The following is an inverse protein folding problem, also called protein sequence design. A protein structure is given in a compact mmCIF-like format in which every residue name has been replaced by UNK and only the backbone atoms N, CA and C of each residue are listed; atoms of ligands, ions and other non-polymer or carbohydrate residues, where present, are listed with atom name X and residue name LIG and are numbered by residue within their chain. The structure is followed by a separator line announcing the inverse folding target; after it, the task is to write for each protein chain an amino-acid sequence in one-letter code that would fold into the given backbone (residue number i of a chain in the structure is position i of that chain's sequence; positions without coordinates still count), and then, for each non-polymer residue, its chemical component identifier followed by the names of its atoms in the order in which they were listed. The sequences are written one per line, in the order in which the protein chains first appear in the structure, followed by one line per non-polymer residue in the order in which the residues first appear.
data_IF_538757672873
#
_entry.id   IF_538757672873
#
_cell.length_a   1.000
_cell.length_b   1.000
_cell.length_c   1.000
_cell.angle_alpha   90.00
_cell.angle_beta   90.00
_cell.angle_gamma   90.00
#
_symmetry.space_group_name_H-M   'P 1'
#
loop_
_entity.id
_entity.type
_entity.pdbx_description
1 polymer ?
#
# COMPACT_ATOMS: atom_id res chain seq x y z
N UNK A 1 26.15 -22.82 8.47
CA UNK A 1 25.18 -22.45 8.57
C UNK A 1 25.31 -22.05 7.39
N UNK A 2 24.18 -22.16 6.04
CA UNK A 2 23.88 -21.30 4.97
C UNK A 2 23.46 -20.13 5.61
N UNK A 3 23.63 -18.92 5.10
CA UNK A 3 22.75 -17.43 5.11
C UNK A 3 22.03 -17.20 4.07
N UNK A 4 21.07 -16.45 4.31
CA UNK A 4 20.25 -16.10 3.00
C UNK A 4 20.13 -15.05 3.36
N UNK A 5 19.32 -14.27 2.01
CA UNK A 5 19.17 -12.93 2.21
C UNK A 5 17.84 -12.49 1.62
N UNK A 6 16.60 -12.08 2.14
CA UNK A 6 15.29 -11.95 1.22
C UNK A 6 15.20 -10.01 1.53
N UNK A 7 14.76 -9.71 -0.06
CA UNK A 7 14.53 -8.35 0.55
C UNK A 7 12.76 -8.37 -0.54
N UNK A 8 11.66 -7.80 0.22
CA UNK A 8 10.53 -7.28 0.20
C UNK A 8 10.72 -5.62 -0.07
N UNK A 9 9.65 -5.11 -1.51
CA UNK A 9 9.21 -3.59 -1.39
C UNK A 9 8.00 -3.61 -0.64
N UNK A 10 8.50 -2.30 0.18
CA UNK A 10 7.57 -1.44 0.32
C UNK A 10 6.59 -1.12 -1.17
N UNK A 11 5.23 -0.02 -1.17
CA UNK A 11 4.14 -0.08 -2.16
C UNK A 11 3.49 1.39 -2.09
N UNK A 12 3.67 2.06 -3.27
CA UNK A 12 2.34 2.96 -2.70
C UNK A 12 1.30 2.52 -4.02
N UNK A 13 0.24 3.30 -3.56
CA UNK A 13 -0.92 2.64 -3.91
C UNK A 13 -1.14 4.00 -4.87
N UNK A 14 -1.46 3.57 -6.47
CA UNK A 14 -1.82 4.93 -7.48
C UNK A 14 -2.95 4.96 -7.79
N UNK A 15 -3.90 4.50 -7.08
CA UNK A 15 -5.83 4.38 -6.87
C UNK A 15 -6.04 3.18 -6.10
N UNK A 16 -7.13 3.66 -5.39
CA UNK A 16 -8.39 2.46 -4.85
C UNK A 16 -7.83 2.40 -3.54
N UNK A 17 -7.73 3.90 -2.65
CA UNK A 17 -7.37 3.85 -1.15
C UNK A 17 -8.96 3.19 -0.12
N UNK A 18 -8.71 2.56 0.62
CA UNK A 18 -10.32 1.93 1.13
C UNK A 18 -11.41 0.62 0.44
N UNK A 19 -10.54 0.82 -0.87
CA UNK A 19 -11.32 -0.36 -1.94
C UNK A 19 -11.21 -1.71 -1.52
N UNK A 20 -10.03 -2.29 -0.74
CA UNK A 20 -9.32 -3.40 -1.01
C UNK A 20 -9.99 -4.36 0.08
N UNK A 21 -10.91 -3.66 1.01
CA UNK A 21 -11.44 -4.47 2.43
C UNK A 21 -12.73 -4.19 1.80
N UNK A 22 -13.52 -3.72 0.95
CA UNK A 22 -14.48 -3.53 0.37
C UNK A 22 -14.74 -4.39 -0.99
N UNK A 23 -14.07 -5.35 -1.04
CA UNK A 23 -13.94 -6.43 -2.56
C UNK A 23 -13.85 -5.21 -3.86
N UNK A 24 -13.24 -4.17 -3.49
CA UNK A 24 -13.24 -2.88 -4.92
C UNK A 24 -11.61 -3.99 -5.60
N UNK A 25 -11.36 -2.16 -6.71
CA UNK A 25 -10.18 -2.50 -7.34
C UNK A 25 -9.22 -1.19 -6.36
N UNK A 26 -8.34 -1.74 -6.53
CA UNK A 26 -6.63 -1.13 -6.22
C UNK A 26 -5.42 -1.37 -7.65
N UNK A 27 -4.89 -0.43 -7.51
CA UNK A 27 -3.52 -0.53 -8.51
C UNK A 27 -2.54 0.16 -7.85
N UNK A 28 -2.15 -1.07 -6.89
CA UNK A 28 -0.82 -0.67 -6.34
C UNK A 28 0.37 -0.89 -7.40
N UNK A 29 1.65 -0.32 -7.27
CA UNK A 29 3.31 -0.49 -7.67
C UNK A 29 3.76 -0.53 -6.47
N UNK A 30 4.71 -1.92 -6.19
CA UNK A 30 6.29 -1.84 -5.44
C UNK A 30 7.22 -0.85 -5.54
N UNK A 31 7.70 -0.52 -4.60
CA UNK A 31 8.99 0.51 -4.97
C UNK A 31 10.33 0.20 -4.94
N UNK A 32 10.89 0.68 -5.36
CA UNK A 32 12.30 0.29 -5.03
C UNK A 32 13.62 0.02 -3.46
N UNK A 33 12.78 0.75 -2.62
CA UNK A 33 12.89 0.71 -1.44
C UNK A 33 12.05 -0.22 -0.55
N UNK A 34 12.58 -1.33 0.37
CA UNK A 34 11.60 -2.32 1.19
C UNK A 34 12.87 -2.77 2.94
N UNK A 35 11.95 -3.81 3.15
CA UNK A 35 12.95 -4.47 4.10
C UNK A 35 14.03 -5.51 3.41
N UNK A 36 14.67 -5.40 4.13
CA UNK A 36 15.66 -6.83 3.55
C UNK A 36 16.08 -7.77 4.95
N UNK A 37 15.50 -8.56 5.31
CA UNK A 37 15.75 -9.98 5.52
C UNK A 37 16.65 -10.70 5.61
N UNK A 38 17.59 -11.05 6.43
CA UNK A 38 19.20 -11.49 6.46
C UNK A 38 18.78 -12.86 7.52
N UNK A 39 18.89 -13.94 7.20
CA UNK A 39 18.42 -15.02 7.82
C UNK A 39 19.26 -16.44 7.76
N UNK A 40 19.44 -16.87 9.12
CA UNK A 40 20.41 -18.22 9.41
C UNK A 40 19.08 -19.11 10.19
N UNK A 41 19.00 -20.51 9.06
CA UNK A 41 18.28 -21.77 10.05
C UNK A 41 19.05 -21.91 11.68
N UNK A 42 18.07 -22.31 12.70
CA UNK A 42 18.39 -22.37 14.48
C UNK A 42 17.87 -23.99 14.05
N UNK A 43 18.55 -24.88 15.21
CA UNK A 43 17.75 -26.26 15.88
C UNK A 43 17.24 -26.00 16.56
N UNK A 44 17.27 -24.93 17.17
CA UNK A 44 16.46 -25.00 19.20
C UNK A 44 14.93 -24.70 18.81
N UNK A 45 14.33 -24.73 17.76
CA UNK A 45 12.98 -24.28 17.79
C UNK A 45 12.72 -22.60 18.46
N UNK A 46 13.60 -21.76 18.12
CA UNK A 46 13.57 -20.28 18.62
C UNK A 46 14.13 -19.60 17.26
N UNK A 47 12.47 -18.51 17.39
CA UNK A 47 13.07 -17.44 16.33
C UNK A 47 13.64 -16.03 17.35
N UNK A 48 14.75 -15.29 16.50
CA UNK A 48 15.63 -14.48 17.53
C UNK A 48 15.48 -13.57 16.16
N UNK A 49 14.92 -12.28 16.38
CA UNK A 49 15.00 -11.03 15.54
C UNK A 49 15.75 -10.33 16.50
N UNK A 50 16.82 -9.17 15.20
CA UNK A 50 16.93 -7.96 15.55
C UNK A 50 16.84 -7.24 14.38
N UNK A 51 16.77 -5.59 14.86
CA UNK A 51 16.25 -4.75 13.39
C UNK A 51 17.33 -3.62 13.58
N UNK A 52 17.71 -2.79 12.66
CA UNK A 52 18.94 -1.95 12.80
C UNK A 52 18.20 -0.64 13.29
N UNK A 53 16.79 -0.66 13.17
CA UNK A 53 15.99 0.59 12.88
C UNK A 53 15.32 0.64 14.80
N UNK A 54 15.70 -1.01 15.63
CA UNK A 54 15.44 -1.33 16.94
C UNK A 54 16.93 -1.77 17.65
N UNK A 55 18.05 -1.49 17.22
CA UNK A 55 19.30 -2.06 17.99
C UNK A 55 19.17 -2.43 18.96
N UNK A 56 18.24 -1.64 19.87
CA UNK A 56 18.68 -2.28 21.63
C UNK A 56 17.62 -3.14 22.04
N UNK A 57 16.59 -3.63 20.83
CA UNK A 57 15.41 -4.52 21.31
C UNK A 57 15.37 -5.32 20.58
N UNK A 58 16.58 -6.66 20.53
CA UNK A 58 16.44 -7.98 20.06
C UNK A 58 15.31 -8.61 21.17
N UNK A 59 14.95 -9.37 20.52
CA UNK A 59 13.64 -10.26 20.82
C UNK A 59 13.79 -11.59 20.49
N UNK A 60 13.73 -12.64 21.35
CA UNK A 60 13.63 -13.87 21.52
C UNK A 60 12.52 -14.55 21.62
N UNK A 61 11.95 -15.40 20.64
CA UNK A 61 10.41 -16.33 20.69
C UNK A 61 10.51 -17.56 20.36
N UNK A 62 9.98 -18.41 21.70
CA UNK A 62 9.75 -19.81 21.16
C UNK A 62 8.49 -20.31 20.00
N UNK A 63 8.57 -21.15 19.10
CA UNK A 63 7.64 -21.27 18.12
C UNK A 63 6.91 -22.28 18.65
N UNK A 64 6.73 -22.45 19.97
CA UNK A 64 5.53 -24.01 20.63
C UNK A 64 4.82 -23.45 21.68
N UNK A 65 5.45 -21.65 21.81
CA UNK A 65 4.41 -21.04 22.91
C UNK A 65 4.43 -19.88 22.07
N UNK A 66 4.27 -19.65 20.57
CA UNK A 66 3.31 -18.35 19.64
C UNK A 66 1.52 -18.29 19.51
N UNK A 67 1.68 -17.52 20.18
CA UNK A 67 -0.34 -17.15 19.91
C UNK A 67 -0.34 -15.51 19.37
N UNK A 68 -1.55 -15.06 18.79
CA UNK A 68 -1.52 -14.10 18.79
C UNK A 68 -1.84 -13.20 20.36
N UNK A 69 -0.74 -11.97 20.39
CA UNK A 69 -1.31 -11.11 21.55
C UNK A 69 0.59 -11.36 22.49
N UNK A 70 1.06 -12.93 22.21
CA UNK A 70 1.95 -13.22 22.69
C UNK A 70 3.37 -12.29 22.71
N UNK A 71 3.53 -11.61 21.27
CA UNK A 71 4.34 -10.89 21.23
C UNK A 71 3.62 -9.05 20.75
N UNK A 72 4.48 -8.15 21.17
CA UNK A 72 4.11 -6.36 20.73
C UNK A 72 5.58 -6.04 19.89
N UNK A 73 4.55 -4.71 19.70
CA UNK A 73 5.78 -3.80 19.19
C UNK A 73 6.32 -4.58 17.38
N UNK A 74 7.54 -4.02 17.12
CA UNK A 74 7.58 -4.23 15.75
C UNK A 74 7.68 -5.69 15.58
N UNK A 75 8.24 -6.38 16.92
CA UNK A 75 8.50 -7.93 16.55
C UNK A 75 7.40 -8.57 16.00
N UNK A 76 6.06 -8.13 16.38
CA UNK A 76 4.77 -9.09 16.21
C UNK A 76 4.29 -9.51 15.01
N UNK A 77 4.85 -8.15 14.05
CA UNK A 77 5.09 -8.71 12.57
C UNK A 77 5.34 -10.04 11.99
N UNK A 78 6.72 -10.35 12.29
CA UNK A 78 7.34 -11.38 11.98
C UNK A 78 7.08 -12.52 12.36
N UNK A 79 6.74 -12.25 13.67
CA UNK A 79 6.24 -13.28 14.95
C UNK A 79 4.90 -13.59 14.76
N UNK A 80 4.13 -12.99 13.71
CA UNK A 80 2.51 -13.82 13.27
C UNK A 80 2.95 -13.91 12.29
N UNK A 81 3.96 -13.97 11.06
CA UNK A 81 4.37 -14.53 10.24
C UNK A 81 4.63 -16.03 10.23
N UNK A 82 5.33 -15.99 11.33
CA UNK A 82 5.82 -17.59 12.02
C UNK A 82 4.37 -18.92 12.02
N UNK A 83 3.71 -17.74 12.98
CA UNK A 83 2.52 -18.08 13.68
C UNK A 83 1.62 -18.51 11.92
N UNK A 84 1.50 -17.65 11.52
CA UNK A 84 0.12 -17.82 10.20
C UNK A 84 0.49 -19.23 9.20
N UNK A 85 2.26 -19.45 9.26
CA UNK A 85 2.45 -20.38 8.78
C UNK A 85 2.18 -21.62 8.99
N UNK A 86 2.52 -22.03 10.52
CA UNK A 86 1.96 -22.47 11.16
C UNK A 86 0.80 -22.85 11.24
N UNK A 87 -0.24 -21.71 11.59
CA UNK A 87 -1.79 -22.11 11.80
C UNK A 87 -2.41 -22.72 10.24
N UNK A 88 -1.39 -22.46 8.90
CA UNK A 88 -1.56 -22.80 7.64
C UNK A 88 -1.31 -24.38 7.77
N UNK A 89 -0.53 -24.91 8.16
CA UNK A 89 -0.32 -25.86 8.25
C UNK A 89 1.27 -26.66 7.33
N UNK A 90 1.80 -25.44 8.05
CA UNK A 90 3.67 -25.69 7.43
C UNK A 90 3.92 -25.74 8.49
N UNK A 91 5.36 -26.32 8.10
CA UNK A 91 6.30 -26.16 8.78
C UNK A 91 7.23 -25.20 8.87
N UNK A 92 7.58 -24.59 10.14
CA UNK A 92 8.31 -23.56 10.70
C UNK A 92 9.55 -23.92 11.10
N UNK A 93 10.73 -23.59 11.10
CA UNK A 93 12.06 -24.08 11.69
C UNK A 93 12.39 -22.91 12.27
N UNK A 94 13.15 -23.10 13.22
CA UNK A 94 13.95 -22.01 14.39
C UNK A 94 14.84 -21.20 13.26
N UNK A 95 14.75 -19.58 13.33
CA UNK A 95 15.63 -18.69 12.75
C UNK A 95 16.56 -17.83 13.59
N UNK A 96 17.71 -17.36 13.00
CA UNK A 96 17.93 -15.65 13.70
C UNK A 96 17.60 -14.92 12.27
N UNK A 97 17.26 -13.90 12.67
CA UNK A 97 16.98 -13.20 11.18
C UNK A 97 17.25 -11.72 11.78
N UNK A 98 17.87 -11.15 11.06
CA UNK A 98 18.46 -9.40 11.44
C UNK A 98 17.84 -8.63 10.05
N UNK A 99 16.84 -7.81 10.67
CA UNK A 99 15.89 -7.06 9.53
C UNK A 99 16.91 -5.19 9.15
N UNK A 100 16.54 -4.86 7.99
CA UNK A 100 16.77 -3.98 7.83
C UNK A 100 16.02 -3.30 6.89
N UNK A 101 15.96 -2.03 6.84
CA UNK A 101 14.81 -1.10 6.23
C UNK A 101 14.98 0.05 5.73
N UNK A 102 14.91 0.42 4.20
CA UNK A 102 15.29 1.85 3.91
C UNK A 102 14.08 2.42 3.21
N UNK A 103 12.85 1.89 3.90
CA UNK A 103 11.46 2.68 4.18
C UNK A 103 11.13 3.91 4.99
N UNK A 104 11.07 5.02 4.87
CA UNK A 104 10.71 5.93 5.47
C UNK A 104 9.92 5.36 6.36
N UNK A 105 9.45 5.34 7.93
CA UNK A 105 9.41 5.45 8.78
C UNK A 105 7.90 5.97 8.98
N UNK A 106 6.59 5.47 9.23
CA UNK A 106 5.41 6.57 9.24
C UNK A 106 4.66 6.96 7.60
N UNK A 107 5.43 7.09 7.06
CA UNK A 107 5.34 7.34 5.66
C UNK A 107 3.83 6.94 4.71
N UNK A 108 3.34 5.74 5.35
CA UNK A 108 2.27 4.89 4.47
C UNK A 108 2.79 3.75 3.38
N UNK A 109 3.67 3.62 3.51
CA UNK A 109 4.58 3.13 2.30
C UNK A 109 4.50 1.62 2.24
N UNK A 110 3.65 0.64 3.92
CA UNK A 110 3.44 -0.55 3.91
C UNK A 110 4.90 -1.16 4.42
N UNK A 111 5.20 -0.88 5.08
CA UNK A 111 6.78 -1.39 5.89
C UNK A 111 6.63 -2.58 7.14
N UNK A 112 5.54 -2.41 7.25
CA UNK A 112 4.76 -3.85 7.88
C UNK A 112 4.55 -4.92 6.66
N UNK A 113 4.06 -4.68 5.96
CA UNK A 113 3.58 -5.67 4.60
C UNK A 113 5.18 -6.33 4.08
N UNK A 114 6.28 -5.50 4.07
CA UNK A 114 7.68 -5.88 3.25
C UNK A 114 7.94 -6.17 4.58
N UNK A 115 7.64 -6.06 5.66
CA UNK A 115 8.65 -6.82 6.70
C UNK A 115 7.84 -8.39 6.93
N UNK A 116 6.46 -8.35 7.01
CA UNK A 116 5.89 -9.54 6.84
C UNK A 116 6.45 -10.25 5.55
N UNK A 117 6.72 -9.95 4.22
CA UNK A 117 6.81 -10.67 2.98
C UNK A 117 8.52 -11.51 3.26
N UNK A 118 8.84 -10.16 3.69
CA UNK A 118 10.29 -10.83 3.54
C UNK A 118 10.71 -11.55 4.43
N UNK A 119 10.49 -11.62 5.79
CA UNK A 119 10.47 -12.60 6.43
C UNK A 119 9.68 -13.94 6.69
N UNK A 120 8.78 -13.88 5.14
CA UNK A 120 7.62 -15.31 5.04
C UNK A 120 8.27 -15.90 4.69
N UNK A 121 9.07 -14.86 3.33
CA UNK A 121 10.00 -15.99 2.28
C UNK A 121 10.95 -16.61 2.89
N UNK A 122 11.90 -15.74 3.75
CA UNK A 122 13.47 -16.51 3.97
C UNK A 122 12.37 -17.47 5.26
N UNK A 123 11.48 -17.50 6.45
CA UNK A 123 11.43 -18.66 6.86
C UNK A 123 10.66 -20.00 6.26
N UNK A 124 9.98 -19.51 4.86
CA UNK A 124 9.58 -20.51 3.98
C UNK A 124 10.58 -21.90 3.45
N UNK A 125 12.06 -20.66 3.00
CA UNK A 125 13.07 -21.30 2.33
C UNK A 125 14.17 -22.00 3.27
N UNK A 126 14.07 -21.30 4.19
CA UNK A 126 15.03 -22.09 5.39
C UNK A 126 14.08 -23.10 6.45
N UNK A 127 12.89 -23.23 6.04
CA UNK A 127 12.39 -24.69 6.32
C UNK A 127 12.59 -26.02 5.43
N UNK A 128 12.24 -25.63 3.91
CA UNK A 128 12.55 -26.20 2.57
C UNK A 128 11.10 -26.38 2.05
N UNK A 129 10.16 -25.31 2.65
CA UNK A 129 8.45 -25.15 2.34
C UNK A 129 8.63 -24.57 0.91
N UNK A 130 7.62 -24.70 0.14
CA UNK A 130 7.33 -23.60 -1.11
C UNK A 130 5.67 -23.62 -0.77
N UNK A 131 5.59 -22.42 -0.90
CA UNK A 131 4.26 -21.71 -0.84
C UNK A 131 3.58 -20.78 -2.23
N UNK A 132 3.18 -20.84 -2.92
CA UNK A 132 2.64 -19.57 -4.13
C UNK A 132 2.32 -18.47 -3.17
N UNK A 133 2.97 -17.60 -4.05
CA UNK A 133 2.82 -16.20 -3.57
C UNK A 133 1.54 -15.27 -3.12
N UNK A 134 0.36 -16.04 -4.20
CA UNK A 134 -0.52 -15.57 -3.90
C UNK A 134 -1.69 -16.10 -2.11
N UNK A 135 -0.64 -17.26 -1.85
CA UNK A 135 -1.30 -17.72 -0.91
C UNK A 135 -0.39 -17.51 0.70
N UNK A 136 1.24 -16.74 0.06
CA UNK A 136 1.85 -16.18 1.09
C UNK A 136 1.29 -15.25 1.32
N UNK A 137 0.65 -13.91 0.44
CA UNK A 137 0.20 -12.60 0.98
C UNK A 137 -1.16 -12.72 1.68
N UNK A 138 -1.70 -13.92 1.29
CA UNK A 138 -3.31 -13.87 2.37
C UNK A 138 -2.86 -14.60 3.77
N UNK A 139 -1.95 -15.62 3.79
CA UNK A 139 -1.05 -16.26 5.13
C UNK A 139 -0.40 -14.17 5.50
N UNK A 140 0.48 -13.69 5.21
CA UNK A 140 0.53 -12.66 5.85
C UNK A 140 0.07 -11.52 5.86
N UNK A 141 -0.96 -11.40 5.45
CA UNK A 141 -2.51 -10.51 5.83
C UNK A 141 -3.31 -11.20 6.77
N UNK A 142 -3.08 -12.30 6.90
CA UNK A 142 -3.47 -13.37 8.27
C UNK A 142 -3.00 -12.89 9.86
N UNK A 143 -1.52 -13.00 9.51
CA UNK A 143 -0.59 -12.74 10.43
C UNK A 143 -1.12 -11.41 11.29
N UNK A 144 -0.96 -10.37 9.87
CA UNK A 144 -1.25 -8.82 10.84
C UNK A 144 -2.74 -8.92 11.21
N UNK A 145 -3.94 -8.98 10.62
CA UNK A 145 -5.23 -9.15 11.20
C UNK A 145 -5.22 -10.07 12.49
N UNK A 146 -4.78 -11.22 12.83
CA UNK A 146 -5.07 -11.83 13.70
C UNK A 146 -4.06 -12.22 14.66
N UNK A 147 -2.94 -11.58 14.13
CA UNK A 147 -1.93 -12.05 15.39
C UNK A 147 -1.22 -10.33 15.92
N UNK A 148 -1.16 -9.97 14.98
CA UNK A 148 -0.95 -8.29 15.33
C UNK A 148 -2.10 -7.57 15.89
N UNK A 149 -3.36 -7.94 15.11
CA UNK A 149 -4.53 -7.47 15.17
C UNK A 149 -4.86 -5.69 14.42
N UNK A 150 -4.11 -5.56 13.80
CA UNK A 150 -4.26 -4.87 12.72
C UNK A 150 -5.69 -5.64 11.62
N UNK A 151 -6.58 -4.63 11.19
CA UNK A 151 -8.19 -4.97 10.65
C UNK A 151 -7.43 -4.55 8.68
N UNK A 152 -6.34 -4.60 8.48
CA UNK A 152 -5.84 -4.04 6.76
C UNK A 152 -6.46 -4.80 5.74
N UNK A 153 -6.77 -4.45 5.00
CA UNK A 153 -7.23 -5.25 3.41
C UNK A 153 -5.55 -6.05 2.87
N UNK A 154 -5.78 -6.23 1.63
CA UNK A 154 -4.85 -7.38 0.93
C UNK A 154 -3.82 -6.62 0.28
N UNK A 155 -4.16 -5.73 -0.07
CA UNK A 155 -3.22 -4.69 -1.21
C UNK A 155 -1.63 -4.93 -0.69
N UNK A 156 -1.17 -4.51 0.43
CA UNK A 156 0.16 -4.22 0.68
C UNK A 156 1.11 -5.76 0.27
N UNK A 157 0.67 -6.38 1.03
CA UNK A 157 1.55 -7.90 1.03
C UNK A 157 1.02 -8.41 -0.85
N UNK A 158 -0.04 -8.07 -1.58
CA UNK A 158 -0.23 -8.70 -2.82
C UNK A 158 1.03 -7.82 -3.63
N UNK A 159 0.84 -6.48 -3.41
CA UNK A 159 2.04 -5.63 -3.90
C UNK A 159 3.54 -5.99 -3.82
N UNK A 160 3.88 -6.28 -2.30
CA UNK A 160 5.42 -6.98 -1.95
C UNK A 160 5.30 -7.73 -2.51
N UNK A 161 4.72 -8.93 -2.44
CA UNK A 161 4.54 -9.93 -3.64
C UNK A 161 4.60 -10.73 -4.88
N UNK A 162 3.83 -9.78 -5.57
CA UNK A 162 3.22 -10.29 -6.64
C UNK A 162 3.53 -8.75 -7.90
N UNK A 163 3.94 -7.77 -7.80
CA UNK A 163 4.25 -6.37 -8.23
C UNK A 163 5.44 -7.11 -9.49
N UNK A 164 5.08 -6.20 -10.50
CA UNK A 164 6.15 -6.84 -11.48
C UNK A 164 7.27 -5.52 -11.84
N UNK A 165 7.99 -5.41 -12.32
CA UNK A 165 9.09 -4.23 -12.69
C UNK A 165 8.35 -3.11 -13.69
N UNK A 166 8.41 -1.97 -13.67
CA UNK A 166 7.84 -1.35 -14.63
C UNK A 166 6.22 -1.40 -14.81
N UNK A 167 5.69 -1.70 -13.94
CA UNK A 167 3.92 -1.87 -13.77
C UNK A 167 3.42 -1.42 -12.50
N UNK A 168 1.96 -1.19 -12.98
CA UNK A 168 1.22 -1.10 -12.02
C UNK A 168 0.33 -2.29 -11.80
N UNK A 169 -0.24 -2.94 -10.30
CA UNK A 169 -0.63 -4.31 -10.62
C UNK A 169 -2.48 -3.82 -10.38
N UNK A 170 -3.06 -4.23 -11.16
CA UNK A 170 -4.37 -3.68 -11.09
C UNK A 170 -4.96 -5.12 -10.08
N UNK A 171 -5.47 -4.85 -9.39
CA UNK A 171 -6.17 -6.04 -8.43
C UNK A 171 -7.91 -6.33 -7.77
N UNK A 172 -7.99 -7.03 -8.33
CA UNK A 172 -9.85 -7.40 -8.15
C UNK A 172 -9.26 -8.21 -6.95
N UNK A 173 -10.16 -7.37 -5.71
CA UNK A 173 -10.13 -7.22 -4.38
C UNK A 173 -10.96 -8.54 -3.73
N UNK A 174 -12.22 -8.83 -4.95
CA UNK A 174 -12.73 -10.17 -4.74
C UNK A 174 -12.90 -11.20 -4.89
N UNK A 175 -12.22 -11.20 -6.41
CA UNK A 175 -11.23 -12.34 -6.75
C UNK A 175 -10.07 -12.93 -6.96
N UNK A 176 -9.45 -11.76 -6.38
CA UNK A 176 -7.95 -11.68 -6.03
C UNK A 176 -7.32 -12.01 -7.63
N UNK A 177 -7.87 -11.92 -8.74
CA UNK A 177 -7.78 -11.81 -10.51
C UNK A 177 -6.63 -10.39 -10.13
N UNK A 178 -5.43 -11.04 -10.96
CA UNK A 178 -4.40 -9.48 -10.97
C UNK A 178 -4.32 -9.31 -12.51
N UNK A 179 -4.56 -8.47 -12.61
CA UNK A 179 -3.48 -7.31 -14.45
C UNK A 179 -2.57 -6.81 -14.31
N UNK A 180 -1.46 -7.12 -14.51
CA UNK A 180 0.09 -6.30 -14.45
C UNK A 180 -0.26 -5.23 -15.69
N UNK A 181 -0.11 -4.09 -15.24
CA UNK A 181 -0.27 -3.01 -16.37
C UNK A 181 0.88 -2.02 -16.56
N UNK A 182 1.72 -2.10 -17.86
CA UNK A 182 2.32 -0.86 -18.07
C UNK A 182 2.34 0.12 -16.87
N UNK A 183 3.58 0.82 -16.29
CA UNK A 183 3.36 1.94 -15.62
C UNK A 183 4.73 2.40 -15.48
N UNK A 184 5.33 3.25 -16.55
CA UNK A 184 6.86 3.45 -17.11
C UNK A 184 6.74 4.90 -16.64
N UNK A 185 6.36 6.03 -15.39
CA UNK A 185 6.55 7.29 -15.47
C UNK A 185 8.20 7.97 -16.33
N UNK A 186 8.77 7.71 -15.82
CA UNK A 186 10.61 8.17 -16.34
C UNK A 186 10.58 8.09 -17.77
N UNK A 187 10.01 7.10 -18.58
CA UNK A 187 10.11 6.75 -20.33
C UNK A 187 9.42 7.91 -20.58
N UNK A 188 7.84 8.64 -19.86
CA UNK A 188 7.05 10.03 -20.45
C UNK A 188 7.93 11.31 -19.77
N UNK A 189 8.95 11.30 -18.94
CA UNK A 189 10.09 12.35 -18.29
C UNK A 189 8.87 12.64 -17.01
N UNK A 190 7.97 11.83 -16.76
CA UNK A 190 7.15 12.01 -15.24
C UNK A 190 7.90 11.70 -14.26
N UNK A 191 7.79 11.59 -13.15
CA UNK A 191 8.40 11.57 -11.76
C UNK A 191 6.97 11.17 -10.75
N UNK A 192 6.72 9.79 -10.24
CA UNK A 192 6.02 9.50 -9.34
C UNK A 192 6.74 10.15 -7.97
N UNK A 193 6.53 11.46 -7.41
CA UNK A 193 6.77 11.95 -6.09
C UNK A 193 6.13 11.39 -5.04
N UNK A 194 6.63 10.62 -4.28
CA UNK A 194 5.96 10.64 -2.90
C UNK A 194 6.38 11.81 -1.75
N UNK A 195 5.38 12.59 -1.02
CA UNK A 195 5.89 13.54 -0.09
C UNK A 195 5.36 13.00 1.34
N UNK A 196 6.03 12.68 1.70
CA UNK A 196 6.50 12.09 3.31
C UNK A 196 5.94 13.63 4.23
N UNK A 197 4.53 13.64 4.80
CA UNK A 197 4.23 14.88 5.25
C UNK A 197 4.79 15.04 6.57
N UNK A 198 5.19 14.09 7.34
CA UNK A 198 6.14 13.91 8.77
C UNK A 198 4.94 14.18 9.55
N UNK A 199 3.80 13.78 9.42
CA UNK A 199 2.62 13.30 10.28
C UNK A 199 2.75 11.93 10.48
N UNK A 200 2.90 11.45 10.98
CA UNK A 200 2.58 9.96 11.96
C UNK A 200 1.20 10.05 12.27
N UNK A 201 0.74 8.59 11.61
CA UNK A 201 -0.20 7.67 12.15
C UNK A 201 -0.20 7.24 14.07
N UNK A 202 -1.03 8.72 14.44
CA UNK A 202 -0.72 8.60 15.65
C UNK A 202 -2.20 7.99 16.92
N UNK A 203 -2.51 6.53 16.88
CA UNK A 203 -3.35 6.74 17.44
C UNK A 203 -4.68 5.98 16.65
N UNK A 204 -4.26 5.81 15.13
CA UNK A 204 -5.55 5.36 14.22
C UNK A 204 -6.46 4.58 14.27
N UNK A 205 -5.92 3.61 14.69
CA UNK A 205 -6.56 1.98 15.05
C UNK A 205 -8.30 1.78 14.95
N UNK A 206 -8.60 3.15 16.17
CA UNK A 206 -10.19 3.14 15.97
C UNK A 206 -11.26 4.12 14.74
N UNK A 207 -10.15 4.76 14.43
CA UNK A 207 -10.74 5.68 13.07
C UNK A 207 -10.87 4.69 11.74
N UNK A 208 -9.74 3.75 11.27
CA UNK A 208 -9.93 2.97 10.12
C UNK A 208 -10.96 1.87 10.88
N UNK A 209 -10.94 1.68 11.87
CA UNK A 209 -12.01 0.80 12.11
C UNK A 209 -13.28 0.66 11.75
N UNK A 210 -13.56 2.09 12.53
CA UNK A 210 -15.36 2.75 11.99
C UNK A 210 -15.01 2.99 10.60
N UNK A 211 -14.07 3.33 10.04
CA UNK A 211 -14.33 3.36 8.27
C UNK A 211 -15.01 2.47 7.86
N UNK A 212 -14.49 1.25 8.09
CA UNK A 212 -14.55 0.11 7.57
C UNK A 212 -15.99 -0.75 7.99
N UNK A 213 -16.52 -0.57 9.38
CA UNK A 213 -18.05 -1.21 9.99
C UNK A 213 -18.86 0.07 9.04
N UNK A 214 -18.25 1.27 8.94
CA UNK A 214 -19.35 2.31 7.91
C UNK A 214 -19.67 1.80 6.97
N UNK A 215 -18.50 1.22 6.41
CA UNK A 215 -18.99 0.49 4.32
C UNK A 215 -19.71 -0.69 4.92
N UNK A 216 -19.70 -1.49 5.64
CA UNK A 216 -19.71 -2.85 6.26
C UNK A 216 -21.57 -2.32 6.38
N UNK A 217 -21.62 -1.83 6.99
CA UNK A 217 -23.06 -1.35 7.34
C UNK A 217 -24.04 -0.55 6.15
N UNK A 218 -23.33 0.05 5.13
CA UNK A 218 -24.03 0.71 4.04
C UNK A 218 -24.13 -0.66 2.93
N UNK A 219 -23.43 -1.71 2.77
CA UNK A 219 -23.34 -2.64 2.16
C UNK A 219 -24.47 -3.25 2.24
N UNK A 220 -24.71 -3.61 3.64
CA UNK A 220 -25.81 -4.50 4.71
C UNK A 220 -26.99 -3.76 3.89
N UNK A 221 -27.36 -2.60 4.17
CA UNK A 221 -28.38 -1.19 3.60
C UNK A 221 -28.38 -1.79 2.37
N UNK A 222 -27.69 -1.96 1.29
CA UNK A 222 -27.64 -2.15 -0.08
C UNK A 222 -27.94 -3.83 -0.72
N UNK A 223 -28.09 -4.31 0.43
CA UNK A 223 -28.26 -5.54 0.20
C UNK A 223 -27.37 -6.15 -0.47
N UNK A 224 -26.05 -5.97 -0.58
CA UNK A 224 -24.87 -6.66 -1.16
C UNK A 224 -23.64 -6.95 -0.63
N UNK A 225 -23.08 -7.97 -0.91
CA UNK A 225 -22.10 -8.33 0.03
C UNK A 225 -20.82 -7.88 0.38
N UNK A 226 -20.56 -6.28 -0.38
CA UNK A 226 -19.53 -5.65 -0.08
C UNK A 226 -19.62 -4.35 -1.31
N UNK A 227 -19.08 -2.98 -0.78
CA UNK A 227 -19.46 -2.09 -1.63
C UNK A 227 -18.89 -1.79 -3.08
N UNK A 228 -17.78 -2.75 -3.42
CA UNK A 228 -16.65 -2.79 -4.56
C UNK A 228 -17.54 -3.36 -5.51
N UNK A 229 -18.62 -4.22 -5.40
CA UNK A 229 -19.62 -4.91 -6.01
C UNK A 229 -20.62 -4.08 -6.63
N UNK A 230 -20.90 -2.95 -6.28
CA UNK A 230 -21.70 -2.11 -6.77
C UNK A 230 -21.27 -1.62 -7.99
N UNK A 231 -22.20 -1.58 -8.72
CA UNK A 231 -21.65 -0.67 -10.14
C UNK A 231 -22.55 0.37 -10.61
N UNK A 232 -23.72 0.21 -10.30
CA UNK A 232 -24.39 1.74 -10.18
C UNK A 232 -24.35 2.77 -9.29
N UNK A 233 -23.46 3.76 -9.40
CA UNK A 233 -23.48 4.87 -8.35
C UNK A 233 -24.55 5.21 -7.91
N UNK A 234 -25.94 5.55 -8.79
CA UNK A 234 -26.94 5.97 -8.15
C UNK A 234 -27.43 5.00 -6.76
N UNK A 235 -27.22 3.34 -6.51
CA UNK A 235 -27.23 3.16 -6.03
C UNK A 235 -27.24 3.83 -4.40
N UNK A 236 -26.40 4.53 -4.67
CA UNK A 236 -26.06 5.55 -2.74
C UNK A 236 -26.86 6.34 -2.94
N UNK A 237 -28.24 6.66 -3.13
CA UNK A 237 -29.34 7.27 -2.79
C UNK A 237 -30.21 6.39 -1.85
N UNK A 238 -29.93 5.22 -2.28
CA UNK A 238 -31.06 4.14 -1.38
C UNK A 238 -30.53 4.50 -0.09
N UNK A 239 -29.79 5.03 0.62
CA UNK A 239 -28.52 5.40 1.63
C UNK A 239 -29.62 6.41 2.55
N UNK A 240 -30.06 6.46 3.10
CA UNK A 240 -31.20 6.93 4.70
C UNK A 240 -29.90 8.22 4.84
N UNK A 241 -28.72 7.40 5.65
CA UNK A 241 -27.91 7.90 6.01
C UNK A 241 -26.79 8.64 5.19
N UNK A 242 -26.75 10.16 5.84
CA UNK A 242 -25.28 10.95 4.71
C UNK A 242 -24.34 10.30 4.69
N UNK A 243 -23.73 9.74 5.79
CA UNK A 243 -22.24 9.27 6.12
C UNK A 243 -21.79 8.32 5.24
N UNK A 244 -23.04 7.07 5.97
CA UNK A 244 -22.59 5.79 4.65
C UNK A 244 -23.47 6.07 2.80
N UNK A 245 -23.67 7.16 2.82
CA UNK A 245 -24.13 7.46 1.57
C UNK A 245 -22.56 8.38 0.74
N UNK A 246 -22.12 8.52 1.12
CA UNK A 246 -20.76 9.38 1.68
C UNK A 246 -19.66 8.20 1.11
N UNK A 247 -19.81 7.35 2.13
CA UNK A 247 -18.46 6.10 2.69
C UNK A 247 -18.81 5.46 1.10
N UNK A 248 -20.10 5.26 0.92
CA UNK A 248 -20.45 3.84 -0.40
C UNK A 248 -19.56 5.10 -1.68
N UNK A 249 -20.13 6.01 -2.02
CA UNK A 249 -19.81 6.52 -2.86
C UNK A 249 -18.29 6.87 -3.10
N UNK A 250 -17.23 6.82 -1.78
CA UNK A 250 -16.11 7.01 -2.20
C UNK A 250 -15.43 5.83 -2.73
N UNK A 251 -16.12 4.54 -2.18
CA UNK A 251 -15.73 3.03 -2.65
C UNK A 251 -15.81 2.97 -4.25
N UNK A 252 -17.44 2.87 -4.23
CA UNK A 252 -17.90 3.09 -5.95
C UNK A 252 -17.00 3.39 -6.92
N UNK A 253 -17.15 4.99 -6.81
CA UNK A 253 -15.55 5.56 -7.60
C UNK A 253 -14.40 5.42 -7.88
N UNK A 254 -14.00 5.56 -6.86
CA UNK A 254 -12.42 4.92 -6.49
C UNK A 254 -12.17 3.47 -7.28
N UNK A 255 -13.22 2.80 -6.90
CA UNK A 255 -12.76 1.80 -7.65
C UNK A 255 -12.97 1.63 -8.65
N UNK A 256 -13.84 2.57 -9.89
CA UNK A 256 -14.31 2.97 -11.19
C UNK A 256 -12.85 3.79 -11.42
N UNK A 257 -12.27 4.60 -11.05
CA UNK A 257 -11.30 5.37 -11.24
C UNK A 257 -9.82 4.29 -11.18
N UNK A 258 -9.85 3.07 -10.37
CA UNK A 258 -8.62 2.31 -10.53
C UNK A 258 -8.79 1.37 -11.88
N UNK A 259 -10.07 0.90 -12.44
CA UNK A 259 -10.02 0.81 -13.54
C UNK A 259 -9.87 1.31 -14.85
N UNK A 260 -10.27 2.67 -14.85
CA UNK A 260 -10.01 3.67 -15.79
C UNK A 260 -8.67 4.18 -15.91
N UNK A 261 -7.88 4.24 -14.90
CA UNK A 261 -6.28 4.22 -14.87
C UNK A 261 -5.62 3.19 -15.20
N UNK A 262 -6.11 1.94 -14.92
CA UNK A 262 -5.73 0.43 -15.66
C UNK A 262 -5.60 0.34 -17.18
N UNK A 263 -6.86 0.79 -17.64
CA UNK A 263 -7.45 0.63 -19.11
C UNK A 263 -6.63 1.68 -19.34
N UNK A 264 -6.20 2.59 -19.31
CA UNK A 264 -5.77 4.32 -20.07
C UNK A 264 -4.24 3.75 -19.54
N UNK A 265 -3.82 2.86 -19.24
CA UNK A 265 -2.54 2.28 -19.17
C UNK A 265 -2.04 1.44 -19.91
N UNK A 266 -2.73 0.64 -20.66
CA UNK A 266 -2.87 -0.52 -21.27
C UNK A 266 -2.29 -0.17 -22.59
N UNK A 267 -1.23 -0.82 -23.41
CA UNK A 267 -0.69 -0.03 -24.53
C UNK A 267 -1.90 0.02 -25.87
N UNK A 268 -2.70 -1.26 -25.80
CA UNK A 268 -3.78 -1.52 -26.81
C UNK A 268 -5.38 -1.15 -26.64
N UNK A 269 -5.58 -0.12 -25.93
CA UNK A 269 -6.65 0.35 -24.99
C UNK A 269 -7.45 1.19 -26.31
N UNK A 270 -8.46 1.11 -27.48
CA UNK A 270 -8.73 1.89 -27.74
C UNK A 270 -9.80 2.94 -26.98
N UNK A 271 -9.33 4.41 -26.57
CA UNK A 271 -9.61 5.26 -25.90
C UNK A 271 -10.56 5.99 -26.85
N UNK A 272 -12.22 5.68 -26.81
CA UNK A 272 -13.03 6.92 -27.50
C UNK A 272 -12.96 8.26 -26.83
N UNK A 273 -12.45 8.95 -27.70
CA UNK A 273 -11.84 10.54 -27.73
C UNK A 273 -10.64 11.09 -27.97
N UNK A 274 -9.56 9.94 -27.87
CA UNK A 274 -8.35 10.14 -28.33
C UNK A 274 -8.18 9.60 -29.70
N UNK A 275 -7.31 10.46 -30.69
CA UNK A 275 -6.83 10.13 -31.81
C UNK A 275 -6.00 8.94 -32.32
N UNK A 276 -6.28 8.28 -33.28
CA UNK A 276 -5.97 7.42 -33.91
C UNK A 276 -4.18 7.72 -33.67
N UNK A 277 -3.68 8.08 -33.68
CA UNK A 277 -2.10 8.90 -33.51
C UNK A 277 -1.71 8.52 -32.61
N UNK A 278 -0.65 8.07 -32.01
CA UNK A 278 0.25 8.13 -31.05
C UNK A 278 -0.48 8.71 -30.12
N UNK A 279 -0.36 8.11 -29.02
CA UNK A 279 -1.16 8.62 -27.68
C UNK A 279 0.17 9.86 -26.91
N UNK A 280 -0.16 11.07 -26.86
CA UNK A 280 0.72 12.00 -26.06
C UNK A 280 0.42 11.73 -25.12
N UNK A 281 1.71 10.75 -24.68
CA UNK A 281 2.02 10.38 -23.26
C UNK A 281 1.76 11.80 -22.24
N UNK A 282 1.57 12.50 -22.83
CA UNK A 282 1.38 13.99 -21.43
C UNK A 282 0.06 14.12 -21.40
N UNK A 283 -1.01 14.00 -22.62
CA UNK A 283 -2.18 13.86 -22.25
C UNK A 283 -2.68 12.17 -21.16
N UNK A 284 -1.95 11.37 -21.23
CA UNK A 284 -2.36 9.79 -20.42
C UNK A 284 -2.08 10.15 -18.79
N UNK A 285 -0.56 11.06 -18.71
CA UNK A 285 -0.89 11.75 -17.31
C UNK A 285 -1.34 13.10 -17.22
N UNK A 286 -2.33 14.05 -17.86
CA UNK A 286 -3.04 14.87 -17.34
C UNK A 286 -4.64 13.35 -17.14
N UNK A 287 -5.18 12.75 -17.77
CA UNK A 287 -5.71 12.30 -17.30
C UNK A 287 -5.91 11.31 -15.66
N UNK A 288 -4.96 10.41 -16.05
CA UNK A 288 -4.41 10.42 -14.48
C UNK A 288 -3.98 11.11 -13.57
N UNK A 289 -3.97 12.15 -13.33
CA UNK A 289 -3.16 13.12 -12.74
C UNK A 289 -4.82 14.01 -12.01
N UNK A 290 -5.69 13.84 -12.90
CA UNK A 290 -7.43 14.45 -12.74
C UNK A 290 -7.81 13.40 -12.22
N UNK A 291 -8.10 12.27 -12.42
CA UNK A 291 -8.46 10.92 -11.48
C UNK A 291 -7.53 11.29 -10.11
N UNK A 292 -6.66 11.09 -10.07
CA UNK A 292 -5.69 11.28 -8.79
C UNK A 292 -6.32 12.42 -7.97
N UNK A 293 -6.42 13.60 -8.27
CA UNK A 293 -6.68 14.85 -7.37
C UNK A 293 -8.20 14.42 -7.28
N UNK A 294 -9.21 13.76 -8.02
CA UNK A 294 -10.57 13.59 -7.94
C UNK A 294 -10.55 12.85 -6.99
N UNK A 295 -10.01 11.48 -6.74
CA UNK A 295 -9.79 10.60 -5.39
C UNK A 295 -9.16 11.60 -4.01
N UNK A 296 -8.27 12.32 -4.40
CA UNK A 296 -8.00 12.97 -3.27
C UNK A 296 -9.26 13.55 -2.67
N UNK A 297 -9.90 14.62 -3.14
CA UNK A 297 -11.11 15.14 -2.56
C UNK A 297 -11.99 14.17 -2.06
N UNK A 298 -12.65 12.81 -2.81
CA UNK A 298 -13.29 12.02 -2.49
C UNK A 298 -12.87 11.36 -1.06
N UNK A 299 -11.56 11.28 -0.89
CA UNK A 299 -11.02 10.89 0.48
C UNK A 299 -10.52 11.98 1.30
N UNK A 300 -10.86 12.58 1.31
CA UNK A 300 -11.09 14.18 2.07
C UNK A 300 -12.66 14.54 2.26
N UNK A 301 -13.35 14.73 1.56
CA UNK A 301 -14.77 15.36 1.68
C UNK A 301 -15.92 13.82 2.04
N UNK A 302 -15.85 12.46 1.09
CA UNK A 302 -16.51 11.58 1.20
C UNK A 302 -16.10 10.62 2.11
N UNK A 303 -14.70 10.31 2.35
CA UNK A 303 -14.36 9.42 2.86
C UNK A 303 -13.50 10.04 4.55
N UNK A 304 -13.16 10.96 4.61
CA UNK A 304 -12.95 11.95 5.67
C UNK A 304 -11.98 11.17 6.20
N UNK A 305 -10.85 10.67 5.40
CA UNK A 305 -8.96 10.26 5.88
C UNK A 305 -8.18 11.30 5.81
N UNK A 306 -8.32 12.96 5.10
CA UNK A 306 -7.42 13.25 4.76
C UNK A 306 -7.12 14.06 6.07
N UNK A 307 -5.58 14.58 6.20
CA UNK A 307 -5.55 15.83 7.03
C UNK A 307 -4.45 16.63 6.29
N UNK A 308 -4.80 17.99 7.16
CA UNK A 308 -4.40 19.61 6.56
C UNK A 308 -2.66 19.62 5.26
N UNK A 309 -1.96 18.63 6.46
CA UNK A 309 -0.64 18.67 5.72
C UNK A 309 -0.64 18.27 4.40
N UNK A 310 -1.30 17.03 3.86
CA UNK A 310 -2.08 16.22 2.65
C UNK A 310 -2.96 17.13 1.99
N UNK A 311 -3.81 18.08 2.24
CA UNK A 311 -4.56 18.62 1.67
C UNK A 311 -3.77 19.60 1.41
N UNK A 312 -2.82 20.48 2.12
CA UNK A 312 -2.21 21.53 1.54
C UNK A 312 -0.77 20.69 0.63
N UNK A 313 -0.43 19.84 0.50
CA UNK A 313 0.52 19.33 -0.22
C UNK A 313 0.20 18.69 -1.45
N UNK A 314 -1.38 18.43 -1.96
CA UNK A 314 -1.75 17.97 -3.19
C UNK A 314 -1.79 19.74 -3.43
N UNK A 315 -2.75 20.57 -3.05
CA UNK A 315 -3.15 21.68 -3.63
C UNK A 315 -1.84 22.63 -3.97
N UNK A 316 -1.14 22.74 -3.42
CA UNK A 316 0.78 23.55 -3.82
C UNK A 316 0.94 22.30 -4.71
N UNK A 317 1.65 21.45 -4.95
CA UNK A 317 1.69 20.06 -6.04
C UNK A 317 1.02 20.55 -7.44
N UNK A 318 -0.27 20.75 -7.41
CA UNK A 318 -1.07 20.72 -8.62
C UNK A 318 -1.08 22.95 -9.17
N UNK A 319 -0.71 23.66 -8.03
CA UNK A 319 -0.69 25.14 -8.28
C UNK A 319 0.72 25.35 -9.11
N UNK A 320 1.26 24.17 -8.90
CA UNK A 320 2.86 24.22 -9.19
C UNK A 320 2.93 23.18 -10.43
N UNK A 321 2.36 22.58 -10.98
CA UNK A 321 2.11 22.13 -12.13
C UNK A 321 2.61 20.87 -12.15
N UNK A 322 2.20 20.03 -11.16
CA UNK A 322 2.14 18.77 -11.26
C UNK A 322 0.39 18.29 -11.76
N UNK A 323 0.88 17.33 -12.38
CA UNK A 323 -0.43 16.74 -13.54
C UNK A 323 -1.95 16.34 -12.36
N UNK A 324 -1.07 15.97 -11.21
CA UNK A 324 -2.51 15.64 -9.75
C UNK A 324 -1.72 14.98 -8.91
N UNK A 325 -2.19 15.21 -7.79
CA UNK A 325 -1.85 14.21 -6.49
C UNK A 325 -3.04 13.94 -5.54
N UNK A 326 -2.37 12.79 -4.80
CA UNK A 326 -3.67 12.45 -3.94
C UNK A 326 -2.67 11.92 -2.45
N UNK A 327 -3.23 11.81 -1.20
CA UNK A 327 -2.91 11.40 0.08
C UNK A 327 -2.86 9.37 -0.60
N UNK A 328 -1.81 8.82 -0.17
CA UNK A 328 -1.38 7.46 0.02
C UNK A 328 -2.12 6.75 1.45
N UNK A 329 -2.44 5.34 1.46
CA UNK A 329 -2.39 4.91 2.44
C UNK A 329 -3.80 4.78 3.03
N UNK A 330 -3.84 4.90 4.19
CA UNK A 330 -4.75 4.45 5.02
C UNK A 330 -5.59 5.67 5.94
N UNK A 331 -4.59 6.68 5.70
CA UNK A 331 -4.92 8.07 5.88
C UNK A 331 -4.46 8.73 7.27
N UNK A 332 -5.22 9.68 7.80
CA UNK A 332 -4.72 10.80 8.90
C UNK A 332 -3.58 10.69 9.10
N UNK A 333 -2.55 10.75 8.13
CA UNK A 333 -1.09 11.13 8.54
C UNK A 333 -0.63 10.20 7.21
N UNK A 334 0.61 10.24 7.03
CA UNK A 334 1.65 9.47 5.92
C UNK A 334 1.83 10.22 5.03
N UNK A 335 1.82 9.87 3.38
CA UNK A 335 2.38 10.57 2.33
C UNK A 335 1.24 11.01 1.54
N UNK A 336 1.67 11.89 0.46
CA UNK A 336 0.96 12.43 -0.34
C UNK A 336 1.73 11.38 -1.93
N UNK A 337 1.12 11.29 -2.87
CA UNK A 337 1.37 10.82 -4.33
C UNK A 337 1.22 11.82 -5.28
N UNK A 338 2.48 12.44 -5.75
CA UNK A 338 2.07 13.72 -7.22
C UNK A 338 2.46 12.96 -8.42
N UNK A 339 2.58 13.34 -9.78
CA UNK A 339 3.34 12.93 -10.57
C UNK A 339 3.55 14.46 -10.91
N UNK A 340 4.60 14.53 -11.33
CA UNK A 340 5.07 15.61 -11.54
C UNK A 340 6.20 15.34 -12.88
N UNK A 341 5.93 16.21 -14.00
CA UNK A 341 7.12 16.07 -15.19
C UNK A 341 8.36 16.38 -14.60
N UNK A 342 9.59 15.69 -14.87
CA UNK A 342 11.27 16.03 -14.88
C UNK A 342 11.19 17.28 -14.36
N UNK A 343 10.76 18.44 -15.67
CA UNK A 343 11.48 19.90 -15.52
C UNK A 343 10.78 20.68 -14.45
N UNK A 344 9.47 20.09 -14.03
CA UNK A 344 8.43 21.01 -12.95
C UNK A 344 9.64 20.12 -11.50
N UNK A 345 9.80 19.28 -11.39
CA UNK A 345 9.95 18.55 -9.92
C UNK A 345 11.06 19.30 -9.16
N UNK A 346 12.25 19.78 -9.71
CA UNK A 346 12.69 20.92 -8.68
C UNK A 346 11.66 22.08 -7.89
N UNK A 347 11.08 22.41 -8.84
CA UNK A 347 10.28 23.78 -8.42
C UNK A 347 8.75 23.23 -7.21
N UNK A 348 8.34 22.28 -7.53
CA UNK A 348 7.66 20.89 -6.73
C UNK A 348 8.31 21.17 -5.47
N UNK A 349 9.18 20.43 -5.18
CA UNK A 349 9.91 20.08 -4.13
C UNK A 349 10.26 21.42 -3.43
N UNK A 350 10.81 22.71 -4.02
CA UNK A 350 11.09 24.09 -3.24
C UNK A 350 9.89 24.33 -2.71
N UNK A 351 8.83 24.52 -3.34
CA UNK A 351 7.62 25.28 -3.42
C UNK A 351 7.03 24.26 -2.10
N UNK A 352 6.40 23.19 -2.26
CA UNK A 352 6.54 22.22 -0.87
C UNK A 352 6.87 22.63 0.24
N UNK A 353 8.55 22.43 0.07
CA UNK A 353 9.21 22.48 1.16
C UNK A 353 8.73 24.25 1.91
N UNK A 354 8.99 25.25 0.94
CA UNK A 354 8.97 26.43 1.47
C UNK A 354 7.07 26.57 2.60
N UNK A 355 6.26 26.22 1.54
CA UNK A 355 4.87 25.96 1.81
C UNK A 355 4.39 25.41 3.52
N UNK A 356 5.04 24.21 3.43
CA UNK A 356 5.50 24.07 5.10
C UNK A 356 5.74 24.22 6.14
N UNK A 357 7.02 25.20 5.96
CA UNK A 357 7.85 25.97 6.82
C UNK A 357 7.39 26.76 7.18
N UNK A 358 6.52 27.54 6.23
CA UNK A 358 5.83 29.18 6.68
C UNK A 358 4.56 28.73 6.90
N UNK A 359 4.03 27.64 7.60
CA UNK A 359 3.05 27.09 8.52
C UNK A 359 3.40 26.21 9.48
N UNK A 360 4.39 26.64 9.74
CA UNK A 360 5.09 26.18 10.58
C UNK A 360 5.26 24.48 10.94
N UNK A 361 5.06 23.46 9.79
CA UNK A 361 5.22 22.06 10.40
C UNK A 361 6.91 21.81 9.95
N UNK A 362 7.18 20.74 9.91
CA UNK A 362 7.56 19.98 9.25
C UNK A 362 8.20 20.12 8.37
N UNK A 363 9.20 20.27 7.67
CA UNK A 363 10.01 20.20 6.01
C UNK A 363 9.71 18.74 5.61
N UNK A 364 8.56 18.58 4.69
CA UNK A 364 8.40 17.36 4.01
C UNK A 364 9.45 16.62 3.22
N UNK A 365 9.96 15.43 3.73
CA UNK A 365 10.65 14.60 2.98
C UNK A 365 9.92 13.95 1.22
N UNK A 366 11.14 13.66 0.65
CA UNK A 366 10.63 13.32 -0.99
C UNK A 366 11.52 11.95 -1.72
N UNK A 367 10.47 11.27 -2.00
CA UNK A 367 11.08 9.93 -2.72
C UNK A 367 10.61 9.62 -3.87
N UNK A 368 11.76 9.44 -5.31
CA UNK A 368 10.91 9.26 -6.29
C UNK A 368 10.78 7.89 -6.37
N UNK A 369 9.65 7.64 -6.41
CA UNK A 369 9.01 5.96 -6.55
C UNK A 369 9.23 5.66 -8.11
N UNK A 370 9.64 4.95 -8.62
CA UNK A 370 9.97 3.72 -9.56
C UNK A 370 9.29 2.29 -9.34
N UNK A 371 8.35 2.00 -10.20
CA UNK A 371 7.95 0.81 -10.30
C UNK A 371 8.90 -0.36 -10.30
N UNK A 372 9.27 -1.03 -9.77
CA UNK A 372 9.57 -2.28 -8.58
C UNK A 372 9.40 -3.59 -9.12
N UNK A 373 10.45 -4.91 -8.92
CA UNK A 373 10.02 -6.19 -8.98
C UNK A 373 9.57 -6.07 -7.49
N UNK A 374 8.50 -7.13 -6.92
CA UNK A 374 8.36 -7.91 -6.43
C UNK A 374 9.68 -8.37 -5.16
N UNK A 375 9.03 -9.25 -4.10
CA UNK A 375 10.05 -9.75 -2.74
C UNK A 375 10.48 -10.83 -3.79
N UNK A 376 12.28 -10.95 -3.56
CA UNK A 376 13.10 -11.88 -3.95
C UNK A 376 14.31 -12.30 -3.04
N UNK A 377 14.66 -12.90 -3.35
CA UNK A 377 16.12 -13.57 -3.09
C UNK A 377 17.43 -12.91 -3.14
N UNK A 378 18.21 -11.90 -2.94
CA UNK A 378 19.44 -11.33 -3.06
C UNK A 378 20.33 -12.00 -3.08
N UNK A 379 20.68 -13.47 -1.89
CA UNK A 379 22.03 -14.36 -2.02
C UNK A 379 21.55 -15.41 -1.29
#
# INVERSE_FOLDING_TARGET
MTVEVWFAPGRANLMGEHTDYNEGYVLPFALAQGVTATAAARADGLVVLRSKQAPDEPVTISLDSLAPGSVTGWAAYPAGVAWALRASGYAVRGASIDIDSDLPVGAGVSSSAALECSVALALCSLSGVSVEREKLALIAKRAENEFVGAPTGIIDQSAALLSRADHAMLLDCATLAITQVPFRPSEAGVVALIVDTRVTHALVSGEYAARRAECEEAARLLGVAALGLVTDIHAVERLADPVLRRRARHVITDSARARAIAYALQDDAPYEGLSETRRDEGEMYRFIGKLLTEAHLSLRDDFEVSWPEADVAVDAAIETGAYGAKMIGGGFGGSVLALVSLERLATVRSVLTKTFIERGWAAPEFLDAVPSPAARRLA
#
